data_IF_279029025588
#
_entry.id   IF_279029025588
#
_cell.length_a   1.000
_cell.length_b   1.000
_cell.length_c   1.000
_cell.angle_alpha   90.00
_cell.angle_beta   90.00
_cell.angle_gamma   90.00
#
_symmetry.space_group_name_H-M   'P 1'
#
loop_
_entity.id
_entity.type
_entity.pdbx_description
1 polymer ?
#
# COMPACT_ATOMS: atom_id res chain seq x y z
N UNK A 1 26.98 -5.43 20.28
CA UNK A 1 26.83 -6.25 19.55
C UNK A 1 26.35 -5.93 19.02
N UNK A 2 26.49 -5.77 18.55
CA UNK A 2 26.26 -6.20 18.26
C UNK A 2 26.10 -6.06 16.93
N UNK A 3 25.76 -5.88 17.24
CA UNK A 3 26.40 -6.08 16.01
C UNK A 3 26.52 -6.27 15.69
N UNK A 4 26.88 -6.11 15.81
CA UNK A 4 27.36 -6.60 15.32
C UNK A 4 27.64 -6.13 14.29
N UNK A 5 27.74 -5.98 14.07
CA UNK A 5 27.77 -6.47 13.84
C UNK A 5 28.34 -6.22 12.63
N UNK A 6 28.70 -4.97 12.83
CA UNK A 6 30.15 -5.75 11.63
C UNK A 6 30.49 -5.89 11.72
N UNK A 7 31.06 -5.37 11.54
CA UNK A 7 31.67 -5.39 10.93
C UNK A 7 32.43 -5.83 10.46
N UNK A 8 32.45 -6.05 10.25
CA UNK A 8 33.52 -6.66 9.61
C UNK A 8 33.40 -7.48 8.61
N UNK A 9 33.55 -7.27 8.68
CA UNK A 9 34.06 -8.57 7.97
C UNK A 9 33.74 -8.73 6.90
N UNK A 10 34.14 -8.11 6.40
CA UNK A 10 34.32 -8.37 5.04
C UNK A 10 35.48 -8.61 4.73
N UNK A 11 35.79 -9.17 4.75
CA UNK A 11 36.90 -9.49 4.26
C UNK A 11 36.96 -9.54 3.04
N UNK A 12 37.60 -9.73 2.26
CA UNK A 12 37.32 -9.79 1.00
C UNK A 12 36.25 -9.36 0.54
N UNK A 13 35.74 -8.58 0.19
CA UNK A 13 34.83 -8.30 -0.56
C UNK A 13 34.04 -7.02 0.36
N UNK A 14 32.99 -6.60 -0.44
CA UNK A 14 32.27 -6.21 0.57
C UNK A 14 31.42 -7.26 1.17
N UNK A 15 30.75 -6.65 2.50
CA UNK A 15 30.66 -7.74 3.08
C UNK A 15 28.50 -7.42 2.54
N UNK A 16 28.48 -8.56 2.74
CA UNK A 16 26.67 -8.47 2.57
C UNK A 16 25.79 -7.71 3.41
N UNK A 17 25.13 -6.98 2.64
CA UNK A 17 24.06 -6.20 4.24
C UNK A 17 23.07 -7.53 4.79
N UNK A 18 23.14 -7.09 5.92
CA UNK A 18 22.27 -8.50 6.39
C UNK A 18 20.50 -7.89 6.39
N UNK A 19 19.87 -8.32 5.70
CA UNK A 19 19.03 -7.36 5.71
C UNK A 19 17.75 -8.67 6.28
N UNK A 20 16.75 -7.97 7.22
CA UNK A 20 15.29 -8.72 8.15
C UNK A 20 14.45 -8.46 7.27
N UNK A 21 14.18 -9.86 6.48
CA UNK A 21 13.16 -9.58 5.18
C UNK A 21 12.18 -9.10 6.16
N UNK A 22 11.46 -9.96 7.27
CA UNK A 22 10.67 -9.03 8.40
C UNK A 22 10.16 -7.78 8.71
N UNK A 23 11.38 -7.39 8.98
CA UNK A 23 10.78 -5.81 8.90
C UNK A 23 11.00 -4.78 7.66
N UNK A 24 11.67 -5.27 6.89
CA UNK A 24 11.46 -4.75 5.17
C UNK A 24 9.86 -5.11 5.04
N UNK A 25 9.60 -6.01 5.36
CA UNK A 25 7.92 -6.12 5.14
C UNK A 25 7.01 -5.31 5.93
N UNK A 26 7.07 -5.18 7.15
CA UNK A 26 6.17 -4.45 7.56
C UNK A 26 6.74 -2.84 7.11
N UNK A 27 7.75 -2.14 6.68
CA UNK A 27 7.81 -1.14 6.51
C UNK A 27 7.59 -0.71 5.43
N UNK A 28 7.55 -1.77 4.59
CA UNK A 28 6.63 -1.79 3.17
C UNK A 28 5.12 -1.76 3.32
N UNK A 29 4.57 -2.51 4.61
CA UNK A 29 3.12 -2.58 4.72
C UNK A 29 2.95 -1.00 5.13
N UNK A 30 3.63 -0.21 5.58
CA UNK A 30 3.71 1.77 5.60
C UNK A 30 3.75 2.26 4.28
N UNK A 31 4.11 1.06 3.71
CA UNK A 31 4.14 2.51 2.36
C UNK A 31 5.20 3.00 2.32
N UNK A 32 6.41 2.68 3.07
CA UNK A 32 7.67 3.33 2.58
C UNK A 32 7.91 2.95 1.49
N UNK A 33 8.81 3.76 0.76
CA UNK A 33 9.16 3.36 -0.69
C UNK A 33 10.86 3.13 -0.52
N UNK A 34 11.09 2.35 -1.46
CA UNK A 34 12.25 1.25 -1.34
C UNK A 34 13.37 2.27 -0.86
N UNK A 35 13.47 3.61 -1.41
CA UNK A 35 14.49 4.13 -1.08
C UNK A 35 14.34 4.64 0.67
N UNK A 36 13.42 4.83 1.03
CA UNK A 36 13.32 4.90 2.53
C UNK A 36 13.84 4.18 2.80
N UNK A 37 13.41 2.51 2.46
CA UNK A 37 13.74 1.58 2.92
C UNK A 37 15.52 1.47 3.15
N UNK A 38 15.82 1.54 2.35
CA UNK A 38 17.47 1.32 1.65
C UNK A 38 18.27 2.78 2.78
N UNK A 39 17.91 3.90 3.07
CA UNK A 39 17.97 3.99 3.53
C UNK A 39 17.86 3.98 5.40
N UNK A 40 17.02 3.23 5.56
CA UNK A 40 17.15 3.01 6.78
C UNK A 40 18.16 1.91 7.34
N UNK A 41 18.43 0.71 6.04
CA UNK A 41 19.16 -0.16 6.03
C UNK A 41 20.68 0.12 5.90
N UNK A 42 21.00 1.26 5.28
CA UNK A 42 21.99 1.82 4.91
C UNK A 42 22.85 1.27 3.71
N UNK A 43 22.07 1.01 2.56
CA UNK A 43 22.73 -0.26 1.45
C UNK A 43 21.32 0.88 -0.07
N UNK A 44 22.02 0.16 -0.86
CA UNK A 44 21.30 1.21 -2.26
C UNK A 44 19.93 0.28 -2.08
N UNK A 45 19.41 1.01 -3.03
CA UNK A 45 17.85 0.61 -3.47
C UNK A 45 18.12 -0.83 -3.93
N UNK A 46 19.09 -1.10 -5.19
CA UNK A 46 19.06 -2.51 -5.31
C UNK A 46 19.59 -3.57 -4.90
N UNK A 47 20.03 -3.10 -4.00
CA UNK A 47 20.77 -3.91 -2.95
C UNK A 47 18.91 -4.59 -2.15
N UNK A 48 18.23 -4.06 -1.71
CA UNK A 48 16.61 -4.22 -1.68
C UNK A 48 16.32 -4.70 -2.66
N UNK A 49 16.29 -4.39 -3.56
CA UNK A 49 15.40 -5.40 -4.48
C UNK A 49 15.50 -6.74 -4.55
N UNK A 50 17.42 -6.47 -4.48
CA UNK A 50 17.92 -7.59 -5.25
C UNK A 50 17.63 -8.79 -3.78
N UNK A 51 17.57 -8.56 -2.89
CA UNK A 51 17.20 -9.79 -1.92
C UNK A 51 16.13 -9.69 -1.09
N UNK A 52 15.35 -8.84 -1.11
CA UNK A 52 13.99 -8.61 -0.76
C UNK A 52 13.32 -8.30 -1.29
N UNK A 53 12.42 -8.77 -2.86
CA UNK A 53 11.84 -8.19 -3.64
C UNK A 53 10.25 -8.70 -2.76
N UNK A 54 10.25 -10.13 -2.64
CA UNK A 54 9.36 -10.47 -2.51
C UNK A 54 8.56 -9.93 -1.20
N UNK A 55 9.51 -9.67 -0.23
CA UNK A 55 8.88 -9.06 0.96
C UNK A 55 8.73 -7.18 0.72
N UNK A 56 9.00 -7.08 -0.43
CA UNK A 56 8.39 -5.63 -0.53
C UNK A 56 6.66 -5.63 -1.33
N UNK A 57 7.42 -6.48 -2.13
CA UNK A 57 5.73 -7.03 -2.89
C UNK A 57 4.96 -7.17 -2.10
N UNK A 58 4.75 -8.34 -0.93
CA UNK A 58 4.02 -8.79 0.07
C UNK A 58 3.80 -7.88 0.75
N UNK A 59 4.28 -6.97 1.23
CA UNK A 59 4.29 -5.58 2.01
C UNK A 59 3.37 -4.67 1.58
N UNK A 60 3.58 -4.28 0.76
CA UNK A 60 2.86 -3.15 -0.47
C UNK A 60 1.69 -3.36 -0.36
N UNK A 61 1.26 -4.51 -0.82
CA UNK A 61 -0.08 -5.24 -1.36
C UNK A 61 -0.72 -5.36 -0.18
N UNK A 62 0.29 -5.85 1.04
CA UNK A 62 -0.57 -5.98 2.39
C UNK A 62 -1.40 -4.49 3.14
N UNK A 63 -0.21 -3.77 2.92
CA UNK A 63 -0.52 -2.47 3.59
C UNK A 63 -1.70 -1.70 2.92
N UNK A 64 -1.98 -1.97 1.74
CA UNK A 64 -3.29 -1.11 0.63
C UNK A 64 -4.39 -1.83 0.78
N UNK A 65 -3.88 -3.54 1.28
CA UNK A 65 -5.39 -3.61 1.90
C UNK A 65 -5.93 -4.10 2.88
N UNK A 66 -4.81 -3.40 3.91
CA UNK A 66 -5.08 -2.97 5.28
C UNK A 66 -5.69 -1.35 4.97
N UNK A 67 -5.24 -0.59 4.67
CA UNK A 67 -5.95 0.69 4.12
C UNK A 67 -7.45 0.45 3.60
N UNK A 68 -7.14 0.07 2.62
CA UNK A 68 -8.80 -0.03 2.10
C UNK A 68 -9.63 -0.60 3.20
N UNK A 69 -9.29 -1.81 3.99
CA UNK A 69 -10.12 -2.32 4.96
C UNK A 69 -10.67 -1.11 6.04
N UNK A 70 -9.41 -0.53 6.38
CA UNK A 70 -10.35 0.48 7.64
C UNK A 70 -10.50 1.53 6.67
N UNK A 71 -10.60 1.88 5.67
CA UNK A 71 -11.21 2.92 5.29
C UNK A 71 -13.06 2.45 4.89
N UNK A 72 -13.21 0.89 4.40
CA UNK A 72 -14.66 0.58 4.28
C UNK A 72 -15.45 0.58 5.47
N UNK A 73 -14.30 0.24 6.63
CA UNK A 73 -15.41 -0.49 7.89
C UNK A 73 -15.33 1.22 7.93
N UNK A 74 -14.63 2.32 7.79
CA UNK A 74 -14.92 3.50 8.61
C UNK A 74 -15.93 4.38 8.06
N UNK A 75 -15.95 3.95 6.72
CA UNK A 75 -16.86 4.51 5.67
C UNK A 75 -18.00 3.87 6.32
N UNK A 76 -18.51 2.37 6.30
CA UNK A 76 -19.78 1.15 6.28
C UNK A 76 -20.17 1.78 7.67
N UNK A 77 -19.13 1.34 9.03
CA UNK A 77 -19.51 1.11 10.18
C UNK A 77 -19.88 2.42 11.02
N UNK A 78 -18.96 3.48 10.35
CA UNK A 78 -18.48 4.67 11.04
C UNK A 78 -19.44 6.07 10.24
N UNK A 79 -19.67 5.90 8.85
CA UNK A 79 -20.79 6.56 8.65
C UNK A 79 -19.95 7.97 8.29
N UNK A 80 -18.55 7.99 8.28
CA UNK A 80 -17.73 9.00 7.53
C UNK A 80 -17.83 9.57 6.67
N UNK A 81 -18.53 10.23 6.26
CA UNK A 81 -18.89 11.04 5.08
C UNK A 81 -17.38 11.81 4.20
N UNK A 82 -16.46 11.95 4.66
CA UNK A 82 -15.32 11.77 3.79
C UNK A 82 -14.59 11.20 3.47
N UNK A 83 -14.52 10.02 4.34
CA UNK A 83 -14.17 8.35 3.60
C UNK A 83 -15.08 8.16 2.83
N UNK A 84 -16.49 7.59 2.70
CA UNK A 84 -17.58 7.67 1.70
C UNK A 84 -17.36 8.45 0.42
N UNK A 85 -17.13 9.58 0.62
CA UNK A 85 -16.89 10.65 -0.85
C UNK A 85 -15.48 10.26 -1.61
N UNK A 86 -14.48 9.84 -0.86
CA UNK A 86 -13.14 9.37 -1.11
C UNK A 86 -13.57 8.32 -1.92
N UNK A 87 -13.91 6.87 -1.46
CA UNK A 87 -14.44 5.96 -1.26
C UNK A 87 -14.91 6.15 -2.71
N UNK A 88 -15.88 6.72 -2.94
CA UNK A 88 -16.50 6.94 -4.44
C UNK A 88 -16.15 7.46 -5.28
N UNK A 89 -15.56 7.95 -5.13
CA UNK A 89 -14.72 8.73 -6.27
C UNK A 89 -13.46 7.96 -7.00
N UNK A 90 -13.00 7.14 -6.01
CA UNK A 90 -11.73 6.73 -6.34
C UNK A 90 -12.38 4.82 -6.76
N UNK A 91 -13.23 4.44 -5.93
CA UNK A 91 -13.45 3.05 -6.39
C UNK A 91 -14.65 2.35 -7.48
N UNK A 92 -15.71 3.88 -7.39
CA UNK A 92 -16.66 3.31 -8.21
C UNK A 92 -16.70 4.58 -9.24
N UNK A 93 -15.76 5.53 -9.46
CA UNK A 93 -15.36 6.50 -10.21
C UNK A 93 -16.85 7.84 -10.38
N UNK A 94 -17.45 8.07 -8.96
CA UNK A 94 -18.66 8.70 -9.10
C UNK A 94 -17.49 10.33 -9.09
N UNK A 95 -18.54 11.52 -9.60
CA UNK A 95 -17.54 12.98 -9.53
C UNK A 95 -18.32 13.46 -8.61
N UNK A 96 -17.65 14.89 -8.29
CA UNK A 96 -18.74 15.90 -7.46
C UNK A 96 -19.99 16.13 -8.95
N UNK A 97 -19.46 16.40 -9.81
CA UNK A 97 -20.38 16.69 -11.18
C UNK A 97 -21.46 15.70 -11.21
N UNK A 98 -21.04 14.75 -10.95
CA UNK A 98 -22.14 13.31 -11.51
C UNK A 98 -22.11 13.53 -13.19
N UNK A 99 -21.32 14.12 -13.90
CA UNK A 99 -21.70 14.20 -15.29
C UNK A 99 -20.10 14.18 -16.28
N UNK A 100 -19.20 14.45 -15.26
CA UNK A 100 -17.99 13.73 -15.79
C UNK A 100 -17.71 13.18 -17.07
N UNK A 101 -17.69 12.20 -17.34
CA UNK A 101 -18.08 11.07 -17.96
C UNK A 101 -19.09 10.05 -18.17
N UNK A 102 -19.30 10.18 -19.27
CA UNK A 102 -20.97 9.24 -19.36
C UNK A 102 -20.36 8.16 -19.20
N UNK A 103 -19.45 7.21 -19.43
CA UNK A 103 -19.57 5.99 -18.80
C UNK A 103 -18.73 5.80 -17.19
N UNK A 104 -18.35 6.81 -17.19
CA UNK A 104 -18.01 6.65 -15.92
C UNK A 104 -19.05 7.13 -14.70
N UNK A 105 -19.68 7.71 -14.87
CA UNK A 105 -20.71 8.14 -14.03
C UNK A 105 -22.02 7.96 -14.29
N UNK A 106 -22.47 7.14 -15.34
CA UNK A 106 -23.58 6.34 -15.59
C UNK A 106 -24.47 6.18 -14.25
N UNK A 107 -25.38 5.80 -14.32
CA UNK A 107 -26.43 5.19 -13.04
C UNK A 107 -25.65 4.10 -12.89
N UNK A 108 -26.08 3.88 -11.34
CA UNK A 108 -25.71 2.47 -11.16
C UNK A 108 -26.54 1.60 -11.57
N UNK A 109 -26.65 0.48 -11.84
CA UNK A 109 -27.81 -0.45 -11.88
C UNK A 109 -28.75 -0.55 -10.81
N UNK A 110 -28.17 -0.74 -9.54
CA UNK A 110 -28.55 -0.77 -8.59
C UNK A 110 -29.62 0.56 -8.06
N UNK A 111 -29.21 2.08 -8.47
CA UNK A 111 -29.85 2.59 -8.05
C UNK A 111 -31.38 2.56 -8.87
N UNK A 112 -31.42 2.00 -10.03
CA UNK A 112 -32.83 2.34 -10.42
C UNK A 112 -33.51 1.28 -10.54
N UNK A 113 -32.73 0.01 -11.10
CA UNK A 113 -33.25 -1.33 -11.07
C UNK A 113 -33.88 -1.95 -9.52
N UNK A 114 -32.97 -1.62 -8.98
CA UNK A 114 -33.73 -2.07 -7.62
C UNK A 114 -34.43 -1.37 -7.12
N UNK A 115 -35.01 -0.39 -7.86
CA UNK A 115 -36.23 -0.15 -7.43
C UNK A 115 -37.50 -0.46 -8.15
N UNK A 116 -36.98 -0.54 -9.60
CA UNK A 116 -37.93 -1.05 -10.53
C UNK A 116 -38.22 -2.54 -10.07
N UNK A 117 -37.68 -3.48 -9.33
CA UNK A 117 -38.08 -4.80 -9.65
C UNK A 117 -38.96 -4.63 -8.26
N UNK A 118 -39.04 -3.61 -7.88
CA UNK A 118 -39.68 -4.04 -6.49
C UNK A 118 -41.22 -3.52 -6.75
#
# INVERSE_FOLDING_TARGET
MTTETVPAQNKGGRPKHKLDKEQIRKLAELQCTIREIAYIFGCSTDTIKRNAQDALDYGYANGKIKLRRAMFRNACENHSAPVQIFLAKNLLGMSDNGLVDSEANAPLPWNENLDATD
#
